data_IF_475347154606
#
_entry.id   IF_475347154606
#
_cell.length_a   1.000
_cell.length_b   1.000
_cell.length_c   1.000
_cell.angle_alpha   90.00
_cell.angle_beta   90.00
_cell.angle_gamma   90.00
#
_symmetry.space_group_name_H-M   'P 1'
#
loop_
_entity.id
_entity.type
_entity.pdbx_description
1 polymer ?
#
# COMPACT_ATOMS: atom_id res chain seq x y z
N UNK A 1 17.26 22.39 -6.53
CA UNK A 1 16.27 21.95 -5.85
C UNK A 1 15.11 20.58 -6.09
N UNK A 2 14.91 20.70 -7.55
CA UNK A 2 13.79 19.82 -8.14
C UNK A 2 14.27 18.72 -7.98
N UNK A 3 15.92 18.28 -8.15
CA UNK A 3 16.66 16.82 -7.74
C UNK A 3 16.38 16.50 -7.11
N UNK A 4 16.65 17.20 -5.62
CA UNK A 4 16.52 16.78 -4.34
C UNK A 4 15.00 16.10 -4.37
N UNK A 5 13.82 16.39 -5.25
CA UNK A 5 12.73 16.15 -4.27
C UNK A 5 12.38 14.57 -5.25
N UNK A 6 13.12 14.54 -6.66
CA UNK A 6 13.04 13.38 -7.76
C UNK A 6 13.55 12.30 -6.99
N UNK A 7 14.13 12.14 -5.93
CA UNK A 7 14.95 11.20 -5.53
C UNK A 7 14.62 10.45 -4.01
N UNK A 8 13.45 10.89 -3.55
CA UNK A 8 12.80 10.51 -2.38
C UNK A 8 13.52 11.84 -1.39
N UNK A 9 12.68 12.50 -1.35
CA UNK A 9 13.00 13.87 -0.09
C UNK A 9 12.14 13.83 0.99
N UNK A 10 13.04 14.14 1.86
CA UNK A 10 11.89 14.26 3.48
C UNK A 10 11.82 16.10 3.60
N UNK A 11 10.36 16.35 4.43
CA UNK A 11 10.29 17.52 4.81
C UNK A 11 9.45 17.13 5.68
N UNK A 12 9.89 18.58 6.60
CA UNK A 12 8.74 18.45 8.55
C UNK A 12 8.18 19.19 8.03
N UNK A 13 6.79 19.44 8.41
CA UNK A 13 5.71 20.07 8.04
C UNK A 13 5.70 20.94 9.83
N UNK A 14 6.03 21.84 10.06
CA UNK A 14 5.77 22.57 11.37
C UNK A 14 4.10 23.34 11.03
N UNK A 15 3.39 22.44 11.81
CA UNK A 15 2.34 23.34 12.20
C UNK A 15 1.85 23.75 13.40
N UNK A 16 0.36 24.81 13.43
CA UNK A 16 0.18 25.48 14.86
C UNK A 16 0.08 24.61 15.74
N UNK A 17 0.48 24.69 16.93
CA UNK A 17 0.81 23.90 18.34
C UNK A 17 1.46 23.23 18.18
N UNK A 18 2.63 23.35 17.85
CA UNK A 18 3.88 22.44 18.13
C UNK A 18 4.04 20.72 17.55
N UNK A 19 2.86 21.10 16.69
CA UNK A 19 2.86 19.63 15.74
C UNK A 19 4.26 19.21 15.10
N UNK A 20 4.66 18.31 15.18
CA UNK A 20 5.57 18.48 13.99
C UNK A 20 5.24 16.99 13.48
N UNK A 21 5.12 16.99 11.66
CA UNK A 21 5.03 15.62 10.49
C UNK A 21 6.48 15.89 9.86
N UNK A 22 6.88 14.52 10.45
CA UNK A 22 7.68 14.12 9.02
C UNK A 22 7.13 13.85 7.97
N UNK A 23 7.58 14.07 6.64
CA UNK A 23 6.69 13.49 5.63
C UNK A 23 7.65 13.03 4.78
N UNK A 24 7.72 11.76 4.14
CA UNK A 24 8.28 11.27 3.31
C UNK A 24 7.19 11.95 1.96
N UNK A 25 8.43 12.86 1.03
CA UNK A 25 7.90 12.85 -0.35
C UNK A 25 8.08 11.82 -1.93
N UNK A 26 7.34 11.38 -2.21
CA UNK A 26 7.84 10.70 -3.49
C UNK A 26 6.58 10.73 -4.15
N UNK A 27 7.66 11.16 -5.73
CA UNK A 27 6.92 11.60 -6.72
C UNK A 27 6.35 10.01 -7.59
N UNK A 28 4.82 9.72 -7.75
CA UNK A 28 4.45 9.23 -8.73
C UNK A 28 4.77 8.68 -9.84
N UNK A 29 5.13 7.73 -10.36
CA UNK A 29 6.53 7.54 -11.84
C UNK A 29 5.27 6.10 -12.04
N UNK A 30 5.22 5.23 -11.88
CA UNK A 30 4.92 4.14 -12.38
C UNK A 30 3.43 4.18 -12.11
N UNK A 31 2.33 3.14 -12.54
CA UNK A 31 1.15 3.11 -12.78
C UNK A 31 0.76 2.66 -11.15
N UNK A 32 1.56 1.83 -10.99
CA UNK A 32 0.91 1.31 -9.48
C UNK A 32 0.87 2.54 -8.21
N UNK A 33 1.89 3.57 -8.36
CA UNK A 33 2.00 4.65 -7.62
C UNK A 33 0.88 5.38 -7.63
N UNK A 34 0.02 5.95 -9.18
CA UNK A 34 -1.07 6.31 -9.44
C UNK A 34 -2.75 5.62 -8.49
N UNK A 35 -2.20 4.50 -8.92
CA UNK A 35 -3.20 3.68 -8.28
C UNK A 35 -3.71 3.55 -7.17
N UNK A 36 -2.70 3.44 -6.26
CA UNK A 36 -2.14 4.09 -4.76
C UNK A 36 -2.94 5.53 -4.27
N UNK A 37 -2.61 6.31 -5.41
CA UNK A 37 -3.48 7.89 -4.95
C UNK A 37 -5.11 8.33 -5.05
N UNK A 38 -5.11 7.09 -5.88
CA UNK A 38 -6.52 7.13 -6.74
C UNK A 38 -7.99 6.31 -6.02
N UNK A 39 -6.83 5.07 -5.75
CA UNK A 39 -7.74 4.07 -4.10
C UNK A 39 -8.01 4.56 -3.67
N UNK A 40 -7.66 5.56 -2.80
CA UNK A 40 -8.02 5.65 -1.54
C UNK A 40 -8.96 5.98 -0.68
N UNK A 41 -9.03 5.48 0.11
CA UNK A 41 -10.13 5.41 0.95
C UNK A 41 -10.15 6.62 2.33
N UNK A 42 -11.60 7.23 2.82
CA UNK A 42 -11.38 7.73 3.94
C UNK A 42 -11.42 6.84 5.27
N UNK A 43 -10.36 6.77 6.27
CA UNK A 43 -10.39 6.21 7.41
C UNK A 43 -9.70 7.19 8.83
N UNK A 44 -9.27 6.55 9.83
CA UNK A 44 -9.27 6.53 10.75
C UNK A 44 -7.72 5.84 11.60
N UNK A 45 -6.53 6.44 11.69
CA UNK A 45 -5.04 6.30 12.06
C UNK A 45 -4.94 6.99 13.80
N UNK A 46 -4.93 6.37 14.60
CA UNK A 46 -4.88 6.96 16.13
C UNK A 46 -5.79 7.91 16.25
N UNK A 47 -6.87 8.28 15.97
CA UNK A 47 -7.80 8.93 16.04
C UNK A 47 -7.69 10.35 15.14
N UNK A 48 -6.74 10.10 14.00
CA UNK A 48 -6.99 11.07 12.76
C UNK A 48 -7.37 10.54 12.02
N UNK A 49 -8.67 11.29 11.61
CA UNK A 49 -8.98 10.87 10.26
C UNK A 49 -8.31 11.83 9.12
N UNK A 50 -7.95 10.44 8.13
CA UNK A 50 -7.34 10.47 6.79
C UNK A 50 -7.46 9.79 5.88
N UNK A 51 -6.65 10.12 4.53
CA UNK A 51 -6.51 9.39 3.68
C UNK A 51 -5.84 8.16 3.78
N UNK A 52 -6.46 6.83 3.60
CA UNK A 52 -5.63 5.57 3.77
C UNK A 52 -5.41 4.77 2.39
N UNK A 53 -4.55 4.22 2.38
CA UNK A 53 -4.23 3.22 0.83
C UNK A 53 -5.85 2.16 1.24
N UNK A 54 -5.76 1.99 0.07
CA UNK A 54 -7.17 0.45 0.11
C UNK A 54 -5.96 -0.95 0.30
N UNK A 55 -6.96 -1.81 1.18
CA UNK A 55 -6.48 -2.93 1.10
C UNK A 55 -6.13 -3.46 0.16
N UNK A 56 -6.69 -3.31 -1.09
CA UNK A 56 -6.59 -3.97 -2.41
C UNK A 56 -5.10 -3.75 -2.81
N UNK A 57 -4.90 -1.97 -3.00
CA UNK A 57 -3.87 -1.52 -3.51
C UNK A 57 -2.82 -1.95 -2.70
N UNK A 58 -2.75 -1.78 -1.18
CA UNK A 58 -1.65 -2.37 -0.50
C UNK A 58 -1.04 -3.80 -0.54
N UNK A 59 -1.93 -4.47 -0.46
CA UNK A 59 -1.50 -5.64 -0.92
C UNK A 59 -1.17 -6.09 -2.05
N UNK A 60 -1.45 -5.54 -3.71
CA UNK A 60 -1.05 -5.69 -4.55
C UNK A 60 0.46 -5.11 -4.72
N UNK A 61 0.81 -3.71 -3.97
CA UNK A 61 1.94 -2.82 -4.13
C UNK A 61 3.01 -4.31 -3.31
N UNK A 62 2.23 -4.68 -2.55
CA UNK A 62 3.55 -5.22 -1.38
C UNK A 62 4.01 -6.61 -2.34
N UNK A 63 2.77 -7.07 -3.11
CA UNK A 63 3.33 -8.41 -3.98
C UNK A 63 4.26 -8.14 -5.58
N UNK A 64 4.07 -6.61 -5.75
CA UNK A 64 4.67 -6.22 -6.65
C UNK A 64 6.19 -6.12 -6.71
N UNK A 65 6.39 -5.14 -5.14
CA UNK A 65 7.85 -5.23 -5.35
C UNK A 65 8.35 -6.55 -4.11
N UNK A 66 7.38 -7.92 -3.68
CA UNK A 66 7.88 -8.96 -3.17
C UNK A 66 9.17 -9.17 -2.30
N UNK A 67 9.46 -8.45 -1.43
CA UNK A 67 10.74 -9.10 -0.44
C UNK A 67 9.76 -9.51 0.16
N UNK A 68 10.31 -10.22 1.54
CA UNK A 68 10.06 -11.55 2.27
C UNK A 68 9.09 -10.84 3.39
N UNK A 69 9.45 -9.79 3.47
CA UNK A 69 8.64 -9.05 4.71
C UNK A 69 7.45 -8.47 4.43
N UNK A 70 7.19 -8.28 2.87
CA UNK A 70 6.05 -7.97 2.15
C UNK A 70 5.08 -8.89 1.90
N UNK A 71 5.57 -10.29 1.84
CA UNK A 71 5.04 -11.63 2.07
C UNK A 71 4.10 -11.69 3.02
N UNK A 72 5.26 -11.59 4.22
CA UNK A 72 4.52 -11.80 5.42
C UNK A 72 3.73 -10.85 5.89
N UNK A 73 3.65 -9.34 5.74
CA UNK A 73 2.37 -8.22 5.50
C UNK A 73 1.08 -8.94 4.57
N UNK A 74 1.55 -9.77 3.31
CA UNK A 74 0.23 -9.79 2.73
C UNK A 74 -0.24 -11.02 3.49
N UNK A 75 0.70 -11.95 4.37
CA UNK A 75 -0.39 -13.07 4.86
C UNK A 75 -0.82 -12.68 5.65
N UNK A 76 -0.47 -11.47 6.97
CA UNK A 76 -0.91 -11.44 7.82
C UNK A 76 -2.09 -10.24 7.52
N UNK A 77 -2.65 -9.59 6.84
CA UNK A 77 -3.55 -9.11 5.64
C UNK A 77 -4.73 -10.02 5.63
N UNK A 78 -4.45 -10.74 4.70
CA UNK A 78 -5.42 -12.08 4.23
C UNK A 78 -5.97 -12.95 5.58
N UNK A 79 -5.09 -13.00 6.26
CA UNK A 79 -5.62 -13.95 7.91
C UNK A 79 -7.03 -13.37 8.13
N UNK A 80 -6.35 -11.73 8.10
CA UNK A 80 -7.71 -10.74 9.02
C UNK A 80 -8.91 -10.55 8.02
N UNK A 81 -8.60 -10.36 7.02
CA UNK A 81 -9.39 -9.61 6.03
C UNK A 81 -9.91 -10.81 4.93
N UNK A 82 -9.68 -11.98 4.76
CA UNK A 82 -9.89 -12.88 3.42
C UNK A 82 -9.28 -12.72 2.11
N UNK A 83 -9.77 -13.33 1.17
CA UNK A 83 -9.42 -12.28 -0.01
C UNK A 83 -10.77 -12.05 -0.81
N UNK A 84 -10.32 -11.07 -1.51
CA UNK A 84 -11.18 -10.22 -1.81
C UNK A 84 -11.37 -10.34 -3.03
N UNK A 85 -12.42 -10.26 -4.24
CA UNK A 85 -12.61 -10.17 -5.27
C UNK A 85 -11.91 -9.25 -6.10
N UNK A 86 -11.98 -7.92 -4.97
CA UNK A 86 -11.30 -6.71 -5.69
C UNK A 86 -9.76 -6.95 -5.59
N UNK A 87 -9.25 -7.63 -5.01
CA UNK A 87 -8.09 -7.98 -4.38
C UNK A 87 -7.50 -8.78 -5.79
N UNK A 88 -8.62 -10.00 -6.11
CA UNK A 88 -8.18 -10.63 -7.39
C UNK A 88 -7.97 -10.31 -8.60
N UNK A 89 -9.08 -9.08 -8.85
CA UNK A 89 -8.98 -8.22 -10.19
C UNK A 89 -8.18 -7.15 -10.08
N UNK A 90 -7.48 -6.88 -9.10
CA UNK A 90 -5.97 -5.64 -9.19
C UNK A 90 -4.57 -6.77 -9.66
N UNK A 91 -5.10 -7.90 -8.61
CA UNK A 91 -3.92 -8.45 -8.98
C UNK A 91 -3.28 -9.06 -9.92
N UNK A 92 -4.60 -9.50 -10.80
CA UNK A 92 -4.84 -9.75 -12.24
C UNK A 92 -3.99 -8.12 -12.80
N UNK A 93 -4.81 -7.37 -12.84
CA UNK A 93 -4.62 -6.14 -13.39
C UNK A 93 -2.62 -6.11 -13.43
N UNK A 94 -1.72 -6.57 -12.41
CA UNK A 94 -0.36 -6.12 -12.08
C UNK A 94 0.55 -7.11 -11.83
N UNK A 95 -0.20 -8.27 -12.87
CA UNK A 95 0.12 -9.66 -12.78
C UNK A 95 0.63 -10.37 -11.82
N UNK A 96 0.37 -10.21 -10.59
CA UNK A 96 0.58 -10.89 -9.39
C UNK A 96 -0.44 -11.95 -8.58
N UNK A 97 -1.04 -12.12 -9.86
CA UNK A 97 -2.34 -12.88 -9.30
C UNK A 97 -1.92 -14.44 -8.77
N UNK A 98 -0.67 -14.72 -9.30
CA UNK A 98 -0.29 -16.49 -9.20
C UNK A 98 0.29 -16.16 -7.78
N UNK A 99 0.86 -15.11 -6.85
CA UNK A 99 1.66 -14.98 -5.85
C UNK A 99 0.03 -14.33 -5.05
N UNK A 100 -0.45 -13.82 -5.41
CA UNK A 100 -1.26 -13.46 -4.28
C UNK A 100 -2.29 -15.45 -3.79
N UNK A 101 -2.59 -16.29 -4.96
CA UNK A 101 -3.17 -17.54 -4.69
C UNK A 101 -2.25 -17.86 -4.06
N UNK A 102 -1.15 -18.06 -4.53
CA UNK A 102 -0.21 -19.14 -3.33
C UNK A 102 0.25 -18.53 -2.20
N UNK A 103 0.09 -17.61 -1.56
CA UNK A 103 0.03 -16.78 -0.33
C UNK A 103 -1.17 -17.18 0.35
N UNK A 104 -2.34 -17.16 -0.45
CA UNK A 104 -3.37 -17.87 -0.03
C UNK A 104 -3.50 -19.10 0.58
N UNK A 105 -3.05 -19.65 -0.39
CA UNK A 105 -2.93 -21.43 0.06
C UNK A 105 -1.84 -21.77 1.03
N UNK A 106 -1.21 -21.11 1.44
CA UNK A 106 -0.03 -21.37 2.49
C UNK A 106 -0.75 -21.09 3.64
N UNK A 107 -1.93 -19.76 4.05
CA UNK A 107 -2.34 -19.42 5.19
C UNK A 107 -3.91 -20.59 5.19
N UNK A 108 -3.89 -20.89 4.25
CA UNK A 108 -5.26 -21.88 4.50
C UNK A 108 -6.63 -21.48 3.64
N UNK A 109 -6.51 -20.27 3.06
CA UNK A 109 -7.40 -19.58 2.30
C UNK A 109 -7.65 -20.37 0.83
N UNK A 110 -9.11 -20.14 0.26
CA UNK A 110 -9.15 -19.77 -0.92
C UNK A 110 -9.18 -18.90 -1.85
N UNK A 111 -8.35 -18.97 -2.82
CA UNK A 111 -8.56 -18.08 -3.73
C UNK A 111 -9.41 -18.77 -5.29
#
# INVERSE_FOLDING_TARGET
>A
MEDAYRERGWVTLFLPRSTLFHVDLKFAKDRLDYEALRGRVKGELMGVKCWLESVEDVVVAKLVYGSGQDEEDVMAILLNKGVSEGMKQKAKEFGVYSKLCGIAEIVGLRC
#
